data_IF_190412165418
#
_entry.id   IF_190412165418
#
_cell.length_a   1.000
_cell.length_b   1.000
_cell.length_c   1.000
_cell.angle_alpha   90.00
_cell.angle_beta   90.00
_cell.angle_gamma   90.00
#
_symmetry.space_group_name_H-M   'P 1'
#
loop_
_entity.id
_entity.type
_entity.pdbx_description
1 polymer ?
#
# COMPACT_ATOMS: atom_id res chain seq x y z
N UNK A 1 21.69 14.13 8.03
CA UNK A 1 22.20 12.52 6.68
C UNK A 1 21.06 12.22 7.82
N UNK A 2 19.43 11.89 7.19
CA UNK A 2 18.65 11.16 7.57
C UNK A 2 17.71 11.01 6.08
N UNK A 3 18.26 11.13 4.58
CA UNK A 3 17.93 10.93 3.87
C UNK A 3 16.86 9.46 3.59
N UNK A 4 17.35 8.39 4.12
CA UNK A 4 16.63 7.02 3.49
C UNK A 4 16.31 6.24 4.92
N UNK A 5 16.82 6.94 6.21
CA UNK A 5 16.60 6.23 6.98
C UNK A 5 15.95 7.47 8.39
N UNK A 6 14.82 6.60 9.00
CA UNK A 6 14.49 7.74 10.04
C UNK A 6 14.92 8.36 11.02
N UNK A 7 14.92 9.25 11.66
CA UNK A 7 15.63 9.94 12.70
C UNK A 7 15.02 9.37 13.84
N UNK A 8 15.65 9.38 14.85
CA UNK A 8 15.10 9.06 16.16
C UNK A 8 13.67 9.40 16.94
N UNK A 9 13.84 11.10 16.14
CA UNK A 9 12.30 11.94 16.83
C UNK A 9 11.21 11.25 16.05
N UNK A 10 11.78 10.41 14.96
CA UNK A 10 9.93 10.25 14.16
C UNK A 10 9.95 8.68 14.22
N UNK A 11 10.98 8.17 14.95
CA UNK A 11 10.78 6.54 15.68
C UNK A 11 10.20 6.75 16.96
N UNK A 12 10.16 7.65 17.49
CA UNK A 12 9.74 8.00 18.76
C UNK A 12 8.54 8.55 18.50
N UNK A 13 7.62 9.06 17.67
CA UNK A 13 6.46 9.73 17.09
C UNK A 13 5.95 8.45 16.41
N UNK A 14 6.28 7.80 15.76
CA UNK A 14 5.65 6.41 15.12
C UNK A 14 5.53 5.13 16.18
N UNK A 15 6.20 4.92 17.37
CA UNK A 15 6.39 4.06 18.36
C UNK A 15 5.63 4.90 19.47
N UNK A 16 5.94 5.99 20.23
CA UNK A 16 5.12 6.38 20.74
C UNK A 16 5.77 6.22 22.59
N UNK A 17 7.05 6.03 22.31
CA UNK A 17 7.62 5.47 23.35
C UNK A 17 9.78 6.40 23.25
N UNK A 18 9.85 6.74 24.13
CA UNK A 18 11.58 7.21 24.45
C UNK A 18 12.25 6.54 24.11
N UNK A 19 12.14 5.18 25.22
CA UNK A 19 13.20 4.30 25.33
C UNK A 19 13.59 3.23 24.24
N UNK A 20 14.39 2.95 23.72
CA UNK A 20 14.81 2.59 22.16
C UNK A 20 14.23 0.85 22.40
N UNK A 21 14.31 0.37 23.70
CA UNK A 21 13.95 -1.60 23.51
C UNK A 21 12.58 -1.41 23.87
N UNK A 22 11.56 -0.52 24.68
CA UNK A 22 10.10 -0.55 23.72
C UNK A 22 10.24 0.19 22.65
N UNK A 23 10.84 0.53 21.98
CA UNK A 23 10.58 0.76 20.55
C UNK A 23 10.60 -0.15 19.25
N UNK A 24 12.20 -0.89 19.80
CA UNK A 24 12.36 -1.94 19.05
C UNK A 24 10.93 -2.88 19.13
N UNK A 25 10.32 -2.93 20.83
CA UNK A 25 9.76 -3.99 20.83
C UNK A 25 8.04 -3.65 19.65
N UNK A 26 7.77 -1.95 19.64
CA UNK A 26 6.63 -1.90 19.23
C UNK A 26 6.79 -1.93 17.96
N UNK A 27 8.19 -1.90 16.72
CA UNK A 27 8.26 -2.22 15.02
C UNK A 27 8.39 -3.22 15.35
N UNK A 28 8.40 -4.44 15.77
CA UNK A 28 8.35 -6.06 15.94
C UNK A 28 7.07 -6.18 15.74
N UNK A 29 5.78 -5.41 16.77
CA UNK A 29 4.54 -5.48 16.49
C UNK A 29 3.81 -5.14 15.07
N UNK A 30 4.19 -3.90 15.14
CA UNK A 30 4.10 -3.36 13.74
C UNK A 30 4.58 -4.06 12.56
N UNK A 31 5.37 -4.97 12.69
CA UNK A 31 6.05 -6.12 11.69
C UNK A 31 6.98 -4.90 10.87
N UNK A 32 7.86 -3.86 11.22
CA UNK A 32 8.81 -3.13 10.70
C UNK A 32 9.99 -3.95 10.95
N UNK A 33 10.43 -3.90 9.69
CA UNK A 33 11.76 -4.50 9.87
C UNK A 33 12.80 -3.36 10.27
N UNK A 34 13.87 -3.38 11.26
CA UNK A 34 14.93 -2.76 11.60
C UNK A 34 15.85 -3.25 11.98
N UNK A 35 16.91 -2.50 11.79
CA UNK A 35 18.82 -2.73 12.48
C UNK A 35 18.85 -2.08 13.61
N UNK A 36 19.88 -2.35 14.71
CA UNK A 36 20.50 -1.86 15.61
C UNK A 36 21.41 -1.58 15.57
N UNK A 37 22.05 -0.08 15.88
CA UNK A 37 23.22 0.39 15.96
C UNK A 37 23.95 0.09 17.44
N UNK A 38 25.37 0.49 17.33
CA UNK A 38 25.93 -0.34 18.35
C UNK A 38 25.89 0.37 19.80
N UNK A 39 24.92 1.32 19.93
CA UNK A 39 24.27 1.87 20.94
C UNK A 39 22.21 1.55 21.22
N UNK A 40 22.06 0.01 20.35
CA UNK A 40 20.85 -0.43 20.73
C UNK A 40 19.31 0.60 20.10
N UNK A 41 20.29 0.97 19.46
CA UNK A 41 18.87 1.91 18.61
C UNK A 41 19.21 1.64 17.57
N UNK A 42 16.91 2.00 17.59
CA UNK A 42 16.72 1.50 16.23
C UNK A 42 17.16 2.19 15.15
N UNK A 43 17.15 1.59 13.59
CA UNK A 43 17.36 2.35 12.16
C UNK A 43 16.42 1.71 11.48
N UNK A 44 15.51 2.46 11.40
CA UNK A 44 14.68 2.08 10.19
C UNK A 44 14.56 2.82 9.23
N UNK A 45 14.21 2.58 7.82
CA UNK A 45 14.57 2.89 6.58
C UNK A 45 12.99 3.45 6.12
N UNK A 46 12.73 4.57 5.69
CA UNK A 46 11.15 5.12 5.53
C UNK A 46 10.43 3.96 4.50
N UNK A 47 11.40 3.47 3.97
CA UNK A 47 10.49 3.19 3.11
C UNK A 47 9.93 1.92 3.01
N UNK A 48 9.91 1.15 4.49
CA UNK A 48 8.95 0.08 5.18
C UNK A 48 7.83 1.00 6.12
N UNK A 49 7.50 2.28 6.06
CA UNK A 49 6.88 2.96 6.15
C UNK A 49 5.80 3.79 5.24
N UNK A 50 6.02 3.70 4.57
CA UNK A 50 4.99 3.68 3.01
C UNK A 50 4.29 2.02 3.20
N UNK A 51 3.32 2.57 3.33
CA UNK A 51 2.35 0.90 3.26
C UNK A 51 2.59 1.30 1.71
N UNK A 52 2.58 -0.43 1.51
CA UNK A 52 2.12 -0.23 -0.12
C UNK A 52 1.09 0.32 -0.70
N UNK A 53 1.60 0.98 -1.60
CA UNK A 53 0.84 1.51 -2.98
C UNK A 53 0.97 0.08 -3.43
N UNK A 54 0.25 -0.78 -3.25
CA UNK A 54 0.19 -1.53 -4.07
C UNK A 54 -0.56 -0.98 -5.18
N UNK A 55 -0.05 -0.80 -6.31
CA UNK A 55 -0.15 0.25 -7.37
C UNK A 55 -1.10 -1.09 -8.03
N UNK A 56 -2.88 -0.73 -7.77
CA UNK A 56 -3.67 -1.58 -8.47
C UNK A 56 -3.01 -2.87 -9.50
N UNK A 57 -2.86 -3.59 -9.75
CA UNK A 57 -2.32 -4.25 -10.73
C UNK A 57 -3.33 -3.42 -12.11
N UNK A 58 -2.49 -3.51 -12.85
CA UNK A 58 -3.52 -2.94 -14.60
C UNK A 58 -4.11 -3.41 -15.38
N UNK A 59 -5.37 -3.40 -14.31
CA UNK A 59 -6.42 -4.29 -15.00
C UNK A 59 -6.79 -3.70 -16.24
N UNK A 60 -6.03 -5.16 -17.18
CA UNK A 60 -6.17 -4.40 -18.88
C UNK A 60 -7.91 -4.77 -18.63
N UNK A 61 -8.27 -3.61 -18.71
CA UNK A 61 -9.68 -3.55 -18.97
C UNK A 61 -9.74 -3.98 -20.72
N UNK A 62 -10.71 -4.96 -20.72
CA UNK A 62 -11.15 -6.07 -21.89
C UNK A 62 -11.78 -4.88 -22.70
N UNK A 63 -10.89 -4.00 -23.54
CA UNK A 63 -11.66 -3.31 -24.63
C UNK A 63 -12.09 -4.51 -25.58
N UNK A 64 -13.07 -4.59 -26.02
CA UNK A 64 -13.60 -5.34 -27.15
C UNK A 64 -13.06 -4.48 -28.33
N UNK A 65 -12.36 -5.06 -29.26
CA UNK A 65 -11.60 -3.97 -30.96
C UNK A 65 -12.71 -4.40 -31.20
N UNK A 66 -13.67 -4.93 -31.25
CA UNK A 66 -14.96 -5.11 -32.83
C UNK A 66 -16.08 -4.61 -32.05
N UNK A 67 -16.78 -3.82 -32.72
CA UNK A 67 -17.74 -3.14 -32.46
C UNK A 67 -18.81 -4.06 -32.04
N UNK A 68 -19.55 -3.86 -30.97
CA UNK A 68 -20.95 -4.81 -31.22
C UNK A 68 -22.37 -4.93 -31.71
N UNK A 69 -22.13 -5.88 -33.18
CA UNK A 69 -22.81 -5.60 -33.84
C UNK A 69 -24.58 -5.85 -33.47
N UNK A 70 -23.96 -7.04 -32.67
CA UNK A 70 -25.89 -7.25 -31.67
C UNK A 70 -26.65 -6.91 -31.29
N UNK A 71 -25.74 -5.29 -30.53
CA UNK A 71 -27.04 -3.74 -30.22
C UNK A 71 -27.54 -3.44 -31.16
N UNK A 72 -26.95 -3.61 -32.26
CA UNK A 72 -27.79 -3.09 -33.68
C UNK A 72 -28.45 -3.45 -34.36
N UNK A 73 -28.44 -5.20 -34.84
CA UNK A 73 -29.22 -6.06 -35.23
C UNK A 73 -30.00 -6.66 -34.03
N UNK A 74 -30.37 -6.84 -33.09
CA UNK A 74 -30.87 -7.26 -31.96
C UNK A 74 -32.48 -7.22 -32.52
N UNK A 75 -33.35 -8.21 -32.13
CA UNK A 75 -34.72 -8.00 -32.42
C UNK A 75 -35.23 -7.46 -31.42
N UNK A 76 -35.91 -6.28 -31.67
CA UNK A 76 -36.86 -5.18 -30.62
C UNK A 76 -37.76 -6.75 -30.32
N UNK A 77 -37.60 -6.86 -29.34
CA UNK A 77 -39.00 -8.02 -28.79
C UNK A 77 -40.01 -6.76 -28.93
N UNK A 78 -40.74 -6.40 -29.35
CA UNK A 78 -42.40 -5.99 -29.87
C UNK A 78 -42.94 -6.77 -29.63
N UNK A 79 -43.47 -7.47 -28.42
CA UNK A 79 -44.97 -8.14 -28.25
C UNK A 79 -45.38 -6.89 -27.57
N UNK A 80 -46.28 -6.04 -28.15
CA UNK A 80 -47.08 -5.16 -28.10
C UNK A 80 -48.99 -6.46 -27.90
N UNK A 81 -49.07 -5.90 -26.84
CA UNK A 81 -50.45 -6.10 -26.58
C UNK A 81 -51.44 -7.42 -26.90
N UNK A 82 -51.92 -8.04 -26.19
CA UNK A 82 -53.04 -8.39 -25.32
C UNK A 82 -53.45 -9.42 -24.56
#
# INVERSE_FOLDING_TARGET
MYKFTLSPLEIAEITGYQRYTHQQRQLRCHGIPFTTDGKNRPIVLRKHLTPNMTELPKVDEYVETEPNFDAIYGKTTQESER
#
